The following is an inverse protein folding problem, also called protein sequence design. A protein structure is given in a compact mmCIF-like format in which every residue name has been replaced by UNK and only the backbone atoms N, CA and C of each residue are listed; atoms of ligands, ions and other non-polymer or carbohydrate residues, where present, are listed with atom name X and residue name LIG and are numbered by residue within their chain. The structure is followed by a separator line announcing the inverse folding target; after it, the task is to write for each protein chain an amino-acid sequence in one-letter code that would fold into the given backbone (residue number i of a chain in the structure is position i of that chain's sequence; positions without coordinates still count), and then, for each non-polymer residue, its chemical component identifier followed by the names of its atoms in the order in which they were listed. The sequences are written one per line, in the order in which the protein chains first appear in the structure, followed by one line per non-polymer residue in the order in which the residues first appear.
data_IF_239968301149
#
_entry.id   IF_239968301149
#
_cell.length_a   1.000
_cell.length_b   1.000
_cell.length_c   1.000
_cell.angle_alpha   90.00
_cell.angle_beta   90.00
_cell.angle_gamma   90.00
#
_symmetry.space_group_name_H-M   'P 1'
#
loop_
_entity.id
_entity.type
_entity.pdbx_description
1 polymer ?
#
# COMPACT_ATOMS: atom_id res chain seq x y z
N UNK A 1 14.97 3.65 -0.12
CA UNK A 1 13.81 4.03 0.57
C UNK A 1 12.60 2.65 0.48
N UNK A 2 12.74 1.11 0.51
CA UNK A 2 12.11 0.33 0.30
C UNK A 2 11.39 0.03 -0.86
N UNK A 3 11.35 1.30 -1.94
CA UNK A 3 10.48 1.10 -2.99
C UNK A 3 10.79 -0.03 -4.18
N UNK A 4 11.63 -0.92 -3.62
CA UNK A 4 11.83 -1.78 -5.17
C UNK A 4 10.79 -2.02 -5.46
N UNK A 5 9.39 -2.72 -4.55
CA UNK A 5 8.21 -3.70 -5.03
C UNK A 5 7.34 -2.10 -5.58
N UNK A 6 7.22 -1.32 -5.64
CA UNK A 6 6.50 -0.24 -6.28
C UNK A 6 6.44 -0.16 -7.89
N UNK A 7 5.20 0.37 -8.46
CA UNK A 7 5.10 0.27 -9.62
C UNK A 7 6.27 1.23 -10.59
N UNK A 8 6.68 2.33 -9.83
CA UNK A 8 7.76 3.27 -10.32
C UNK A 8 8.81 2.54 -10.67
N UNK A 9 9.32 1.51 -9.62
CA UNK A 9 10.82 0.97 -10.18
C UNK A 9 10.63 0.17 -11.47
N UNK A 10 11.40 0.98 -12.60
CA UNK A 10 11.82 -0.03 -13.87
C UNK A 10 12.71 0.06 -14.08
N UNK A 11 13.77 0.14 -13.32
CA UNK A 11 15.71 -0.38 -13.24
C UNK A 11 15.74 -1.76 -13.42
N UNK A 12 15.04 -2.07 -11.96
CA UNK A 12 15.34 -3.61 -10.82
C UNK A 12 13.95 -4.19 -11.03
N UNK A 13 14.39 -5.40 -10.85
CA UNK A 13 13.05 -6.45 -10.51
C UNK A 13 12.03 -5.91 -9.15
N UNK A 14 10.95 -5.77 -9.50
CA UNK A 14 10.01 -5.76 -8.27
C UNK A 14 9.95 -6.45 -7.01
N UNK A 15 11.05 -6.79 -6.33
CA UNK A 15 11.41 -7.66 -5.45
C UNK A 15 11.98 -7.11 -4.18
N UNK A 16 12.06 -7.67 -3.14
CA UNK A 16 12.07 -6.87 -1.67
C UNK A 16 13.63 -6.59 -1.96
N UNK A 17 14.33 -5.66 -1.66
CA UNK A 17 15.68 -4.95 -1.60
C UNK A 17 16.22 -4.93 -3.41
N UNK A 18 15.26 -5.10 -4.07
CA UNK A 18 16.24 -5.53 -5.68
C UNK A 18 16.90 -4.06 -5.73
N UNK A 19 16.77 -2.62 -5.66
CA UNK A 19 16.94 -1.49 -5.96
C UNK A 19 18.22 -1.44 -4.97
N UNK A 20 19.88 -1.66 -5.57
CA UNK A 20 20.57 -1.50 -4.95
C UNK A 20 21.67 0.03 -5.17
N UNK A 21 21.06 0.46 -5.65
CA UNK A 21 21.45 2.33 -6.08
C UNK A 21 20.16 2.94 -5.13
N UNK A 22 21.67 3.82 -4.12
CA UNK A 22 20.57 4.64 -3.17
C UNK A 22 19.94 5.26 -3.63
N UNK A 23 20.58 6.17 -4.74
CA UNK A 23 20.02 7.82 -5.71
C UNK A 23 18.25 7.42 -6.45
N UNK A 24 18.77 5.78 -6.93
CA UNK A 24 17.58 5.86 -7.91
C UNK A 24 16.47 5.22 -6.75
N UNK A 25 16.74 4.79 -5.53
CA UNK A 25 15.66 4.13 -4.38
C UNK A 25 15.29 5.51 -4.14
N UNK A 26 15.73 6.97 -3.85
CA UNK A 26 15.58 7.90 -3.18
C UNK A 26 14.51 7.92 -4.56
N UNK A 27 14.68 8.65 -5.52
CA UNK A 27 14.45 9.25 -6.96
C UNK A 27 12.99 7.99 -6.81
N UNK A 28 12.49 6.74 -6.96
CA UNK A 28 11.29 6.27 -6.95
C UNK A 28 10.95 6.08 -5.59
N UNK A 29 11.63 5.99 -4.57
CA UNK A 29 10.62 6.51 -3.16
C UNK A 29 9.94 7.78 -2.97
N UNK A 30 10.49 8.85 -3.77
CA UNK A 30 9.63 10.20 -3.72
C UNK A 30 8.93 10.19 -4.83
N UNK A 31 8.79 9.43 -5.59
CA UNK A 31 7.74 9.41 -6.81
C UNK A 31 6.42 8.52 -6.14
N UNK A 32 6.74 7.70 -5.53
CA UNK A 32 5.95 6.78 -4.87
C UNK A 32 4.84 7.78 -3.91
N UNK A 33 5.80 8.68 -3.02
CA UNK A 33 5.02 8.74 -1.98
C UNK A 33 4.45 10.25 -2.70
N UNK A 34 4.83 11.20 -3.86
CA UNK A 34 4.19 11.91 -4.56
C UNK A 34 3.26 11.19 -5.09
N UNK A 35 3.20 10.49 -5.62
CA UNK A 35 1.49 9.40 -5.73
C UNK A 35 0.60 9.32 -4.23
N UNK A 36 1.30 8.81 -3.40
CA UNK A 36 0.34 8.88 -2.43
C UNK A 36 -0.46 10.12 -2.15
N UNK A 37 0.16 10.86 -1.53
CA UNK A 37 0.11 12.56 -1.59
C UNK A 37 -1.18 12.86 -2.71
N UNK A 38 -1.17 12.47 -3.80
CA UNK A 38 -2.02 12.98 -5.06
C UNK A 38 -3.36 12.73 -4.51
N UNK A 39 -3.15 10.95 -4.15
CA UNK A 39 -4.31 10.08 -4.01
C UNK A 39 -5.24 10.36 -2.86
N UNK A 40 -4.26 10.53 -1.86
CA UNK A 40 -4.79 11.51 -0.46
C UNK A 40 -5.58 12.70 -0.30
N UNK A 41 -5.22 13.42 -1.74
CA UNK A 41 -5.69 14.88 -1.89
C UNK A 41 -5.08 15.94 -0.87
N UNK A 42 -3.73 15.19 -0.53
CA UNK A 42 -3.19 15.84 0.47
C UNK A 42 -2.36 17.27 0.06
N UNK A 43 -2.65 18.54 0.24
CA UNK A 43 -1.65 19.66 -0.85
C UNK A 43 -1.77 20.28 0.65
N UNK A 44 -1.82 20.40 1.82
CA UNK A 44 -0.89 21.18 2.75
C UNK A 44 -0.09 20.40 3.83
N UNK A 45 0.69 20.51 4.38
CA UNK A 45 1.54 19.82 4.79
C UNK A 45 1.42 19.62 6.35
N UNK A 46 0.24 21.04 6.65
CA UNK A 46 -0.32 21.27 8.19
C UNK A 46 -1.56 19.90 8.27
N UNK A 47 -2.08 19.87 6.95
CA UNK A 47 -3.03 18.32 6.74
C UNK A 47 -2.89 17.33 7.41
N UNK A 48 -2.41 16.98 8.77
CA UNK A 48 -2.05 15.95 9.31
C UNK A 48 -2.91 14.87 9.26
N UNK A 49 -4.13 14.65 9.20
CA UNK A 49 -4.77 13.73 8.43
C UNK A 49 -4.72 13.23 7.49
N UNK A 50 -4.46 13.65 6.18
CA UNK A 50 -4.40 13.84 4.63
C UNK A 50 -2.69 13.22 5.11
N UNK A 51 -1.73 13.50 5.66
CA UNK A 51 -0.62 13.89 5.03
C UNK A 51 -0.32 11.87 5.92
N UNK A 52 -0.78 11.61 6.90
CA UNK A 52 -0.87 10.60 7.77
C UNK A 52 -1.17 9.35 6.78
N UNK A 53 -2.39 9.83 5.70
CA UNK A 53 -2.93 8.96 4.80
C UNK A 53 -1.91 8.36 4.03
N UNK A 54 -1.49 9.46 3.50
CA UNK A 54 -0.37 9.05 2.21
C UNK A 54 0.96 8.46 2.94
N UNK A 55 1.09 8.23 4.00
CA UNK A 55 2.48 8.12 4.96
C UNK A 55 2.06 6.66 4.69
N UNK A 56 0.66 6.19 5.52
CA UNK A 56 0.07 4.78 5.54
C UNK A 56 0.10 4.51 4.13
N UNK A 57 -0.24 5.12 3.37
CA UNK A 57 -0.77 4.29 1.89
C UNK A 57 0.65 4.19 1.04
N UNK A 58 1.89 4.72 1.65
CA UNK A 58 2.81 4.82 1.23
C UNK A 58 3.44 3.03 1.90
N UNK A 59 3.37 2.96 2.86
CA UNK A 59 3.14 1.38 3.59
C UNK A 59 2.31 0.23 2.95
N UNK A 60 0.92 0.86 2.99
CA UNK A 60 -0.03 -0.54 2.77
C UNK A 60 -0.33 -0.63 1.11
N UNK A 61 0.18 0.47 0.40
CA UNK A 61 -0.46 0.40 -0.99
C UNK A 61 -1.55 1.28 -1.12
N UNK A 62 -1.42 1.50 -2.47
CA UNK A 62 -2.73 2.73 -2.81
C UNK A 62 -4.02 2.53 -2.69
N UNK A 63 -4.39 1.18 -2.65
CA UNK A 63 -5.84 0.51 -2.49
C UNK A 63 -5.81 1.10 -0.75
N UNK A 64 -5.56 1.23 0.47
CA UNK A 64 -6.00 1.76 1.47
C UNK A 64 -6.08 2.80 1.72
N UNK A 65 -5.53 4.18 0.44
CA UNK A 65 -5.65 5.55 0.45
C UNK A 65 -7.46 5.69 -0.04
N UNK A 66 -7.31 4.79 -1.37
CA UNK A 66 -9.05 4.94 -1.90
C UNK A 66 -10.10 4.41 -0.94
N UNK A 67 -9.70 3.26 -0.20
CA UNK A 67 -10.51 2.60 0.86
C UNK A 67 -11.03 3.36 2.01
N UNK A 68 -9.46 4.35 2.70
CA UNK A 68 -10.15 5.18 3.54
C UNK A 68 -10.65 6.52 3.45
N UNK A 69 -10.18 7.12 1.95
CA UNK A 69 -11.11 8.74 1.72
C UNK A 69 -12.40 7.87 1.25
N UNK A 70 -13.17 6.64 0.95
CA UNK A 70 -14.23 6.01 0.48
C UNK A 70 -15.39 6.02 1.81
N UNK A 71 -14.54 5.70 2.90
CA UNK A 71 -15.27 5.51 4.04
C UNK A 71 -15.16 6.35 5.23
N UNK A 72 -14.09 7.19 4.97
CA UNK A 72 -13.81 7.73 6.69
C UNK A 72 -13.24 9.16 5.96
N UNK A 73 -12.64 9.45 4.70
CA UNK A 73 -12.61 10.79 4.23
C UNK A 73 -10.89 10.81 4.72
N UNK A 74 -10.26 10.59 5.72
CA UNK A 74 -8.81 10.68 6.05
C UNK A 74 -7.95 8.98 6.95
N UNK A 75 -7.05 9.22 7.50
CA UNK A 75 -6.52 8.50 8.28
C UNK A 75 -7.01 8.33 9.34
N UNK A 76 -7.13 7.32 10.22
CA UNK A 76 -7.04 7.09 11.26
C UNK A 76 -6.36 6.25 11.84
N UNK A 77 -5.88 5.86 13.72
CA UNK A 77 -5.46 4.45 13.73
C UNK A 77 -6.12 3.27 13.62
N UNK A 78 -7.90 3.65 13.84
CA UNK A 78 -9.12 2.81 14.09
C UNK A 78 -8.98 1.67 12.37
N UNK A 79 -9.14 3.20 11.44
CA UNK A 79 -9.04 2.36 10.14
C UNK A 79 -8.44 2.25 9.45
N UNK A 80 -7.08 2.18 10.07
CA UNK A 80 -5.82 1.29 9.63
C UNK A 80 -5.99 0.33 10.01
N UNK A 81 -6.28 -0.26 10.93
CA UNK A 81 -6.30 -2.03 11.81
C UNK A 81 -7.61 -2.31 11.06
N UNK A 82 -8.66 -1.61 10.58
CA UNK A 82 -9.63 -2.05 10.00
C UNK A 82 -9.93 -3.18 8.98
N UNK A 83 -8.86 -1.87 7.97
CA UNK A 83 -8.53 -2.33 6.29
C UNK A 83 -7.41 -4.29 6.59
N UNK A 84 -6.12 -3.59 7.43
CA UNK A 84 -5.14 -4.94 7.65
C UNK A 84 -6.03 -5.93 7.90
N UNK A 85 -7.27 -6.05 9.23
CA UNK A 85 -8.12 -7.12 9.32
C UNK A 85 -8.89 -7.22 8.60
N UNK A 86 -9.47 -6.82 7.29
CA UNK A 86 -10.72 -7.28 6.52
C UNK A 86 -9.21 -8.22 5.51
N UNK A 87 -8.31 -7.48 4.66
CA UNK A 87 -7.03 -7.97 4.08
C UNK A 87 -6.60 -9.54 4.70
N UNK A 88 -6.93 -9.78 6.18
CA UNK A 88 -6.22 -10.93 6.21
C UNK A 88 -7.15 -12.13 6.13
N UNK A 89 -8.73 -11.45 6.23
CA UNK A 89 -9.81 -12.38 5.91
C UNK A 89 -10.37 -12.68 5.03
N UNK A 90 -9.66 -11.39 4.31
CA UNK A 90 -9.72 -12.24 2.66
C UNK A 90 -8.38 -13.02 2.03
N UNK A 91 -7.40 -13.04 2.52
CA UNK A 91 -6.07 -13.70 2.17
C UNK A 91 -6.87 -15.28 3.19
N UNK A 92 -6.99 -15.24 3.95
CA UNK A 92 -8.04 -16.43 4.70
C UNK A 92 -8.65 -17.45 3.84
N UNK A 93 -9.60 -16.77 3.55
CA UNK A 93 -10.87 -17.38 2.87
C UNK A 93 -10.16 -17.87 1.56
N UNK A 94 -9.35 -16.85 0.62
CA UNK A 94 -8.64 -17.45 -0.57
C UNK A 94 -8.18 -18.76 -0.26
N UNK A 95 -7.07 -18.98 0.98
CA UNK A 95 -6.49 -20.53 0.91
C UNK A 95 -6.90 -21.62 0.90
N UNK A 96 -8.37 -21.03 2.05
CA UNK A 96 -9.12 -22.44 2.31
C UNK A 96 -10.08 -22.67 0.99
N UNK A 97 -10.22 -21.66 0.27
CA UNK A 97 -11.24 -22.24 -1.19
C UNK A 97 -9.57 -22.75 -1.89
N UNK A 98 -8.66 -22.65 -2.38
CA UNK A 98 -7.89 -23.18 -2.70
C UNK A 98 -7.39 -24.55 -2.38
N UNK A 99 -7.38 -25.17 -1.25
CA UNK A 99 -7.00 -26.37 -0.29
C UNK A 99 -8.80 -27.03 -0.82
N UNK A 100 -9.95 -26.27 -0.83
CA UNK A 100 -11.07 -27.17 -1.11
C UNK A 100 -11.21 -27.14 -2.95
N UNK A 101 -10.29 -26.74 -3.29
CA UNK A 101 -10.59 -26.99 -4.84
C UNK A 101 -9.89 -27.91 -5.36
N UNK A 102 -8.79 -28.30 -4.52
CA UNK A 102 -7.60 -29.43 -4.63
C UNK A 102 -8.22 -30.58 -4.02
N UNK A 103 -9.13 -30.79 -3.25
CA UNK A 103 -10.10 -31.67 -2.55
C UNK A 103 -10.78 -32.57 -3.90
N UNK A 104 -11.02 -31.03 -4.57
CA UNK A 104 -12.49 -32.08 -5.52
C UNK A 104 -12.16 -32.39 -6.86
N UNK A 105 -10.66 -32.17 -6.87
CA UNK A 105 -9.71 -32.43 -8.15
C UNK A 105 -9.11 -34.05 -8.16
N UNK A 106 -9.41 -34.75 -6.90
CA UNK A 106 -9.21 -36.01 -6.27
C UNK A 106 -9.72 -36.75 -6.53
#
# INVERSE_FOLDING_TARGET
MQSSECSFNTRFPNTLNAITEPEYSIQVGVQNFADCLKRANCTDPLDIPLLSLAMQGYNFGNGYIEWAIKNFGAYSQGNAKMFVDEQARVSMAGTVMEILSMFHML
#
